data_IF_189025229132
#
_entry.id   IF_189025229132
#
_cell.length_a   1.000
_cell.length_b   1.000
_cell.length_c   1.000
_cell.angle_alpha   90.00
_cell.angle_beta   90.00
_cell.angle_gamma   90.00
#
_symmetry.space_group_name_H-M   'P 1'
#
loop_
_entity.id
_entity.type
_entity.pdbx_description
1 polymer ?
#
# COMPACT_ATOMS: atom_id res chain seq x y z
N UNK A 1 10.62 34.83 0.88
CA UNK A 1 11.35 34.06 0.29
C UNK A 1 10.77 32.69 -0.23
N UNK A 2 9.64 32.79 -1.28
CA UNK A 2 8.99 31.37 -1.12
C UNK A 2 10.14 30.30 -2.22
N UNK A 3 10.05 29.28 -1.83
CA UNK A 3 10.82 28.12 -2.87
C UNK A 3 9.62 27.36 -2.87
N UNK A 4 9.42 27.61 -4.78
CA UNK A 4 8.73 26.45 -5.67
C UNK A 4 9.82 25.82 -5.58
N UNK A 5 9.39 24.48 -5.33
CA UNK A 5 10.07 23.28 -5.74
C UNK A 5 9.80 22.70 -6.83
N UNK A 6 9.28 22.47 -7.97
CA UNK A 6 9.00 21.70 -9.06
C UNK A 6 9.17 20.51 -9.00
N UNK A 7 8.59 19.43 -9.53
CA UNK A 7 8.39 17.95 -9.73
C UNK A 7 8.76 18.36 -11.18
N UNK A 8 10.06 18.23 -11.28
CA UNK A 8 10.74 17.87 -12.40
C UNK A 8 12.13 17.25 -12.68
N UNK A 9 11.99 15.68 -12.92
CA UNK A 9 13.17 15.07 -13.39
C UNK A 9 12.86 13.36 -13.12
N UNK A 10 13.34 12.71 -14.37
CA UNK A 10 13.32 11.29 -14.41
C UNK A 10 12.12 10.82 -14.90
N UNK A 11 11.23 11.39 -15.41
CA UNK A 11 10.43 10.39 -16.18
C UNK A 11 10.68 9.15 -16.66
N UNK A 12 10.31 7.77 -16.56
CA UNK A 12 10.75 6.77 -17.02
C UNK A 12 9.78 6.76 -17.64
N UNK A 13 9.88 6.98 -19.30
CA UNK A 13 8.78 7.45 -20.20
C UNK A 13 8.20 6.33 -20.49
N UNK A 14 7.06 6.10 -20.35
CA UNK A 14 5.88 4.82 -20.77
C UNK A 14 4.75 6.39 -21.40
N UNK A 15 4.77 6.00 -22.91
CA UNK A 15 4.43 6.72 -23.70
C UNK A 15 2.71 6.87 -23.77
N UNK A 16 1.94 7.88 -23.45
CA UNK A 16 0.80 8.28 -23.63
C UNK A 16 0.32 9.69 -24.01
N UNK A 17 -0.86 9.44 -24.77
CA UNK A 17 -1.35 10.07 -25.85
C UNK A 17 -2.91 11.25 -24.77
N UNK A 18 -2.57 12.65 -25.65
CA UNK A 18 -3.45 13.57 -24.98
C UNK A 18 -4.15 14.14 -25.25
N UNK A 19 -4.73 15.23 -24.59
CA UNK A 19 -6.46 16.61 -24.36
C UNK A 19 -7.19 16.12 -23.21
N UNK A 20 -8.11 17.30 -22.55
CA UNK A 20 -7.43 18.47 -22.56
C UNK A 20 -8.92 18.66 -21.87
N UNK A 21 -8.73 19.61 -20.95
CA UNK A 21 -10.03 21.00 -20.10
C UNK A 21 -10.97 19.97 -19.39
N UNK A 22 -12.09 20.80 -18.11
CA UNK A 22 -11.47 22.09 -17.31
C UNK A 22 -12.41 21.89 -16.22
N UNK A 23 -11.72 23.12 -15.18
CA UNK A 23 -12.66 24.16 -14.49
C UNK A 23 -13.80 23.72 -13.45
N UNK A 24 -13.05 23.75 -12.11
CA UNK A 24 -13.75 23.86 -10.88
C UNK A 24 -15.18 24.20 -9.93
N UNK A 25 -15.24 24.18 -9.14
CA UNK A 25 -15.75 24.68 -7.96
C UNK A 25 -15.76 24.37 -6.43
N UNK A 26 -15.66 25.21 -5.42
CA UNK A 26 -15.46 25.02 -4.13
C UNK A 26 -16.27 24.66 -3.02
N UNK A 27 -16.68 24.13 -2.19
CA UNK A 27 -16.54 24.54 -0.43
C UNK A 27 -17.12 23.55 0.61
N UNK A 28 -16.47 23.21 1.22
CA UNK A 28 -17.08 23.64 2.67
C UNK A 28 -16.99 22.42 3.38
N UNK A 29 -16.94 21.12 4.52
CA UNK A 29 -16.25 21.45 6.19
C UNK A 29 -17.47 21.19 6.82
N UNK A 30 -17.59 19.89 7.42
CA UNK A 30 -17.99 19.15 8.81
C UNK A 30 -17.72 17.64 8.80
N UNK A 31 -16.33 17.47 9.36
CA UNK A 31 -16.05 15.50 9.47
C UNK A 31 -15.53 15.17 10.49
N UNK A 32 -15.75 16.41 11.79
CA UNK A 32 -14.73 15.66 12.37
C UNK A 32 -15.04 14.87 13.70
N UNK A 33 -16.66 15.00 13.81
CA UNK A 33 -17.17 14.52 15.20
C UNK A 33 -18.09 13.15 14.41
N UNK A 34 -18.38 12.30 13.25
CA UNK A 34 -18.62 11.33 12.84
C UNK A 34 -17.75 9.82 13.20
N UNK A 35 -16.22 10.29 13.12
CA UNK A 35 -15.13 9.31 13.19
C UNK A 35 -15.22 8.62 14.56
N UNK A 36 -15.42 9.79 15.57
CA UNK A 36 -15.52 8.74 16.99
C UNK A 36 -16.78 7.95 17.14
N UNK A 37 -17.94 8.18 16.74
CA UNK A 37 -18.81 7.50 16.58
C UNK A 37 -19.15 6.08 16.42
N UNK A 38 -18.34 5.36 15.13
CA UNK A 38 -18.27 4.14 14.66
C UNK A 38 -17.68 3.37 15.23
N UNK A 39 -16.90 3.27 16.21
CA UNK A 39 -15.75 2.64 16.76
C UNK A 39 -16.41 1.62 18.09
N UNK A 40 -17.75 2.25 18.61
CA UNK A 40 -18.18 1.84 19.55
C UNK A 40 -19.46 1.06 20.03
N UNK A 41 -20.09 0.63 18.70
CA UNK A 41 -21.55 -0.03 18.29
C UNK A 41 -21.37 -1.27 17.21
N UNK A 42 -21.74 -2.54 17.39
CA UNK A 42 -22.73 -3.76 16.82
C UNK A 42 -21.83 -4.30 16.33
N UNK A 43 -21.03 -5.42 17.22
CA UNK A 43 -20.99 -6.37 17.36
C UNK A 43 -22.36 -7.23 17.41
N UNK A 44 -22.64 -7.89 16.42
CA UNK A 44 -23.57 -9.00 15.76
C UNK A 44 -23.72 -9.10 14.64
N UNK A 45 -23.44 -10.30 13.88
CA UNK A 45 -24.12 -10.27 12.38
C UNK A 45 -23.69 -10.39 11.50
N UNK A 46 -22.73 -11.25 10.73
CA UNK A 46 -22.87 -12.03 9.57
C UNK A 46 -22.31 -13.36 9.01
N UNK A 47 -22.50 -14.27 9.49
CA UNK A 47 -22.28 -15.74 9.20
C UNK A 47 -22.00 -15.97 7.83
N UNK A 48 -22.46 -15.45 6.74
CA UNK A 48 -22.91 -16.04 5.42
C UNK A 48 -21.63 -16.55 4.60
N UNK A 49 -20.54 -16.19 4.54
CA UNK A 49 -19.66 -15.94 3.36
C UNK A 49 -18.65 -17.19 3.64
N UNK A 50 -18.56 -17.92 4.94
CA UNK A 50 -17.28 -18.26 5.48
C UNK A 50 -17.07 -19.70 5.27
N UNK A 51 -17.79 -20.38 4.11
CA UNK A 51 -17.79 -21.43 4.19
C UNK A 51 -16.74 -22.28 2.92
N UNK A 52 -15.95 -21.05 2.03
CA UNK A 52 -15.37 -22.15 0.89
C UNK A 52 -14.01 -21.90 1.14
N UNK A 53 -13.26 -21.53 2.17
CA UNK A 53 -11.82 -21.46 2.28
C UNK A 53 -11.49 -22.27 2.80
N UNK A 54 -11.89 -23.89 3.56
CA UNK A 54 -11.88 -24.98 3.98
C UNK A 54 -10.64 -25.78 4.15
N UNK A 55 -10.12 -25.98 2.70
CA UNK A 55 -9.62 -27.18 2.23
C UNK A 55 -7.95 -27.27 2.40
N UNK A 56 -7.66 -25.97 2.24
CA UNK A 56 -6.41 -26.27 1.66
C UNK A 56 -5.37 -26.24 2.79
N UNK A 57 -5.52 -25.20 3.94
CA UNK A 57 -4.31 -24.92 5.07
C UNK A 57 -4.57 -25.51 6.26
N UNK A 58 -4.06 -26.87 6.79
CA UNK A 58 -4.48 -27.30 7.70
C UNK A 58 -3.01 -26.94 8.57
N UNK A 59 -3.06 -26.09 9.25
CA UNK A 59 -1.57 -25.84 10.06
C UNK A 59 -1.76 -24.27 10.30
N UNK A 60 -1.63 -23.37 10.04
CA UNK A 60 -1.03 -21.93 10.05
C UNK A 60 -2.48 -20.65 9.53
N UNK A 61 -3.52 -20.82 10.17
CA UNK A 61 -4.26 -19.61 9.88
C UNK A 61 -5.47 -19.18 10.81
N UNK A 62 -5.77 -19.53 12.36
CA UNK A 62 -6.59 -19.47 12.81
C UNK A 62 -6.85 -17.90 13.56
N UNK A 63 -6.12 -17.45 13.64
CA UNK A 63 -5.95 -15.89 14.50
C UNK A 63 -5.98 -14.85 12.74
N UNK A 64 -5.38 -15.20 12.04
CA UNK A 64 -5.50 -14.50 10.84
C UNK A 64 -6.98 -14.35 9.97
N UNK A 65 -7.27 -15.71 9.82
CA UNK A 65 -8.94 -15.75 9.56
C UNK A 65 -9.74 -15.24 9.98
N UNK A 66 -10.10 -14.95 11.63
CA UNK A 66 -10.90 -14.32 13.16
C UNK A 66 -10.56 -12.91 12.26
N UNK A 67 -9.23 -12.45 12.68
CA UNK A 67 -8.94 -10.88 12.57
C UNK A 67 -9.35 -10.33 11.11
N UNK A 68 -9.15 -11.01 9.84
CA UNK A 68 -9.79 -10.58 8.75
C UNK A 68 -11.45 -10.53 8.59
N UNK A 69 -12.09 -11.26 9.00
CA UNK A 69 -13.68 -11.58 9.32
C UNK A 69 -13.78 -10.17 9.89
N UNK A 70 -13.23 -9.49 11.33
CA UNK A 70 -13.64 -8.73 11.72
C UNK A 70 -13.14 -7.45 10.91
N UNK A 71 -11.89 -7.18 10.48
CA UNK A 71 -11.92 -6.05 9.92
C UNK A 71 -12.21 -6.02 8.57
N UNK A 72 -12.67 -6.93 7.98
CA UNK A 72 -13.75 -6.57 6.73
C UNK A 72 -14.78 -6.33 6.86
N UNK A 73 -15.82 -6.97 7.80
CA UNK A 73 -17.05 -6.07 8.37
C UNK A 73 -16.71 -5.22 8.93
N UNK A 74 -15.71 -4.50 9.60
CA UNK A 74 -15.65 -3.33 9.53
C UNK A 74 -15.49 -2.02 8.65
N UNK A 75 -15.41 -2.36 7.63
CA UNK A 75 -14.82 -1.75 6.26
C UNK A 75 -16.21 -2.01 6.00
N UNK A 76 -17.04 -2.98 5.82
CA UNK A 76 -18.49 -2.56 5.60
C UNK A 76 -19.40 -1.87 5.93
N UNK A 77 -19.28 -2.22 7.21
CA UNK A 77 -19.78 -0.88 7.93
C UNK A 77 -19.68 0.16 7.64
N UNK A 78 -18.28 0.77 8.11
CA UNK A 78 -17.77 1.73 7.36
C UNK A 78 -18.16 2.42 5.76
N UNK A 79 -18.61 1.36 5.12
CA UNK A 79 -19.16 1.98 3.59
C UNK A 79 -20.39 2.35 3.58
N UNK A 80 -21.07 1.97 4.23
CA UNK A 80 -22.39 2.00 4.48
C UNK A 80 -22.88 3.28 5.54
N UNK A 81 -21.89 4.01 6.10
CA UNK A 81 -21.89 5.15 6.96
C UNK A 81 -21.24 5.76 6.13
N UNK A 82 -20.23 5.70 5.35
CA UNK A 82 -19.80 6.64 4.37
C UNK A 82 -20.98 7.17 3.15
N UNK A 83 -21.58 6.12 2.42
CA UNK A 83 -23.09 6.20 1.82
C UNK A 83 -24.01 7.35 3.00
N UNK A 84 -24.04 6.65 4.13
CA UNK A 84 -25.18 7.52 4.89
C UNK A 84 -24.34 9.18 4.82
N UNK A 85 -22.92 9.21 5.05
CA UNK A 85 -22.49 10.84 5.24
C UNK A 85 -22.44 11.66 3.99
N UNK A 86 -23.02 10.92 2.79
CA UNK A 86 -22.83 11.41 0.91
C UNK A 86 -21.47 12.32 1.26
N UNK A 87 -20.63 11.39 1.73
CA UNK A 87 -19.21 11.92 0.94
C UNK A 87 -18.41 10.91 0.58
N UNK A 88 -18.30 11.26 -1.30
CA UNK A 88 -17.49 10.22 -1.84
C UNK A 88 -16.52 10.05 -1.40
N UNK A 89 -15.74 10.98 -0.86
CA UNK A 89 -14.15 10.65 -1.19
C UNK A 89 -13.93 9.59 0.44
N UNK A 90 -15.11 9.95 1.18
CA UNK A 90 -14.71 9.24 2.76
C UNK A 90 -14.98 7.30 1.39
N UNK A 91 -16.38 7.28 1.29
CA UNK A 91 -16.41 5.75 0.32
C UNK A 91 -15.15 5.63 -0.17
N UNK A 92 -14.96 6.26 -1.03
CA UNK A 92 -13.69 5.88 -1.85
C UNK A 92 -11.87 5.43 -1.03
N UNK A 93 -12.02 5.97 -0.23
CA UNK A 93 -11.22 5.80 0.78
C UNK A 93 -11.28 4.28 2.02
N UNK A 94 -12.29 3.94 1.91
CA UNK A 94 -13.27 2.69 2.31
C UNK A 94 -12.89 1.67 1.24
N UNK A 95 -13.45 1.61 0.26
CA UNK A 95 -13.10 0.64 -0.84
C UNK A 95 -11.49 0.83 -1.30
N UNK A 96 -10.67 1.69 -1.64
CA UNK A 96 -8.94 1.28 -1.36
C UNK A 96 -8.66 0.34 0.04
N UNK A 97 -9.26 0.74 1.40
CA UNK A 97 -8.65 -0.23 2.46
C UNK A 97 -9.36 -1.79 1.98
N UNK A 98 -10.33 -2.03 1.23
CA UNK A 98 -11.08 -3.17 1.06
C UNK A 98 -10.39 -3.91 -0.01
N UNK A 99 -9.52 -2.83 -1.10
CA UNK A 99 -9.23 -3.50 -1.81
C UNK A 99 -7.78 -3.39 -1.59
N UNK A 100 -6.81 -2.87 -0.65
CA UNK A 100 -5.75 -3.38 0.15
C UNK A 100 -5.76 -4.53 0.46
N UNK A 101 -6.83 -4.88 1.39
CA UNK A 101 -7.12 -6.57 2.16
C UNK A 101 -7.36 -7.22 1.54
N UNK A 102 -8.31 -7.05 0.30
CA UNK A 102 -8.77 -8.37 -0.44
C UNK A 102 -7.43 -8.81 -1.03
N UNK A 103 -6.48 -8.01 -1.64
CA UNK A 103 -5.23 -8.31 -2.64
C UNK A 103 -4.41 -8.65 -1.34
N UNK A 104 -3.53 -8.21 -0.42
CA UNK A 104 -3.52 -8.92 0.24
C UNK A 104 -3.77 -10.24 1.29
N UNK A 105 -4.48 -10.71 1.14
CA UNK A 105 -5.13 -12.15 1.51
C UNK A 105 -5.39 -12.97 0.35
N UNK A 106 -4.81 -12.66 -0.94
CA UNK A 106 -5.05 -13.57 -2.10
C UNK A 106 -6.58 -13.84 -2.42
N UNK A 107 -7.02 -12.53 -3.06
CA UNK A 107 -8.13 -12.25 -3.32
C UNK A 107 -7.96 -11.03 -4.26
N UNK A 108 -6.83 -10.92 -5.60
CA UNK A 108 -6.51 -9.76 -6.18
C UNK A 108 -7.80 -9.83 -7.13
N UNK A 109 -8.56 -10.53 -7.65
CA UNK A 109 -9.63 -10.20 -8.45
C UNK A 109 -10.69 -9.28 -7.55
N UNK A 110 -11.04 -9.48 -6.29
CA UNK A 110 -12.01 -8.68 -5.70
C UNK A 110 -11.07 -7.55 -5.29
N UNK A 111 -9.84 -7.68 -4.99
CA UNK A 111 -9.05 -6.35 -4.94
C UNK A 111 -9.19 -5.36 -5.64
N UNK A 112 -9.15 -5.21 -6.82
CA UNK A 112 -9.20 -4.63 -8.57
C UNK A 112 -10.82 -4.12 -8.19
N UNK A 113 -11.75 -5.19 -8.45
CA UNK A 113 -13.15 -5.11 -8.83
C UNK A 113 -13.68 -3.59 -7.44
N UNK A 114 -13.18 -3.83 -6.30
CA UNK A 114 -13.21 -2.75 -5.36
C UNK A 114 -12.46 -1.33 -5.80
N UNK A 115 -11.53 -1.10 -5.81
CA UNK A 115 -10.72 -0.59 -6.56
C UNK A 115 -11.43 0.43 -7.57
N UNK A 116 -11.93 -0.40 -9.03
CA UNK A 116 -12.32 0.12 -9.70
C UNK A 116 -14.11 0.48 -9.23
N UNK A 117 -14.97 0.08 -8.42
CA UNK A 117 -15.86 0.67 -7.87
C UNK A 117 -15.62 2.11 -6.53
N UNK A 118 -14.66 1.71 -6.10
CA UNK A 118 -14.12 3.48 -5.41
C UNK A 118 -14.01 4.52 -6.65
N UNK A 119 -13.39 3.80 -7.74
CA UNK A 119 -13.14 5.01 -8.85
C UNK A 119 -14.19 5.92 -9.39
N UNK A 120 -15.31 4.64 -9.70
CA UNK A 120 -16.27 4.84 -10.45
C UNK A 120 -17.32 6.31 -9.12
N UNK A 121 -17.12 5.43 -7.61
CA UNK A 121 -18.01 6.38 -6.81
C UNK A 121 -17.22 7.86 -7.02
N UNK A 122 -16.02 8.16 -7.40
CA UNK A 122 -15.57 9.32 -7.29
C UNK A 122 -15.72 10.38 -8.65
N UNK A 123 -16.48 10.30 -9.74
CA UNK A 123 -17.01 10.23 -11.11
C UNK A 123 -17.36 11.78 -10.71
N UNK A 124 -18.40 11.96 -10.05
CA UNK A 124 -18.21 13.28 -9.37
C UNK A 124 -17.90 14.49 -8.40
N UNK A 125 -17.09 13.99 -8.01
CA UNK A 125 -16.29 14.64 -7.04
C UNK A 125 -14.43 14.83 -7.28
N UNK A 126 -14.08 16.01 -7.44
CA UNK A 126 -12.76 16.57 -7.73
C UNK A 126 -11.82 15.93 -6.40
N UNK A 127 -11.47 15.04 -6.05
CA UNK A 127 -10.60 14.31 -5.56
C UNK A 127 -9.11 13.84 -6.17
N UNK A 128 -8.26 14.49 -6.61
CA UNK A 128 -6.87 13.53 -7.45
C UNK A 128 -6.63 12.59 -6.38
N UNK A 129 -6.09 12.72 -4.99
CA UNK A 129 -5.59 12.10 -4.56
C UNK A 129 -5.97 10.89 -3.94
N UNK A 130 -7.27 10.85 -4.35
CA UNK A 130 -8.17 9.39 -3.54
C UNK A 130 -8.36 8.81 -5.17
N UNK A 131 -8.13 9.45 -6.38
CA UNK A 131 -8.15 8.71 -7.49
C UNK A 131 -7.08 7.88 -7.45
N UNK A 132 -6.23 8.70 -6.95
CA UNK A 132 -4.43 7.94 -7.49
C UNK A 132 -4.44 6.90 -6.38
N UNK A 133 -4.89 6.89 -5.24
CA UNK A 133 -4.78 5.70 -4.34
C UNK A 133 -5.63 4.51 -4.78
N UNK A 134 -6.44 4.67 -5.39
CA UNK A 134 -7.30 4.11 -5.86
C UNK A 134 -6.56 3.00 -7.06
N UNK A 135 -6.17 3.78 -8.26
CA UNK A 135 -5.62 3.73 -9.28
C UNK A 135 -3.92 2.46 -8.32
N UNK A 136 -3.60 3.11 -7.62
CA UNK A 136 -2.33 2.57 -6.82
C UNK A 136 -2.31 0.89 -6.69
N UNK A 137 -4.01 0.80 -5.80
CA UNK A 137 -4.46 -0.01 -5.14
C UNK A 137 -4.65 -1.37 -6.11
N UNK A 138 -5.55 -0.86 -7.78
CA UNK A 138 -6.09 -1.69 -8.71
C UNK A 138 -4.54 -1.96 -9.67
N UNK A 139 -3.44 -1.39 -9.54
CA UNK A 139 -1.89 -1.50 -9.99
C UNK A 139 -1.23 -2.60 -8.77
N UNK A 140 -1.66 -2.63 -7.83
CA UNK A 140 -1.18 -4.05 -6.42
C UNK A 140 -1.95 -5.42 -6.92
N UNK A 141 -3.43 -5.05 -7.00
CA UNK A 141 -4.06 -6.23 -7.45
C UNK A 141 -3.66 -6.89 -8.40
N UNK A 142 -3.45 -6.12 -9.50
CA UNK A 142 -2.73 -6.49 -11.28
C UNK A 142 -1.10 -7.12 -11.25
N UNK A 143 -0.72 -6.52 -10.29
CA UNK A 143 0.46 -7.25 -10.58
C UNK A 143 0.94 -8.47 -8.91
N UNK A 144 -0.44 -8.54 -8.95
CA UNK A 144 -0.72 -9.67 -7.96
C UNK A 144 -0.92 -11.03 -9.07
N UNK A 145 -1.94 -10.66 -9.75
CA UNK A 145 -2.57 -11.18 -11.10
C UNK A 145 -1.13 -11.77 -12.18
N UNK A 146 -0.11 -10.88 -11.94
CA UNK A 146 1.27 -11.18 -12.75
C UNK A 146 0.73 -10.27 -14.10
N UNK A 147 -0.38 -9.29 -14.03
CA UNK A 147 -0.65 -8.69 -15.51
C UNK A 147 0.36 -7.43 -15.21
N UNK A 148 1.12 -7.51 -16.53
CA UNK A 148 2.02 -6.10 -16.28
C UNK A 148 1.30 -5.13 -17.26
N UNK A 149 0.76 -5.45 -17.91
CA UNK A 149 0.57 -4.44 -18.88
C UNK A 149 -0.80 -3.42 -18.13
N UNK A 150 -1.57 -4.29 -17.52
CA UNK A 150 -2.43 -3.50 -16.56
C UNK A 150 -1.88 -2.48 -14.98
N UNK A 151 -1.23 -3.56 -15.04
CA UNK A 151 -0.31 -2.83 -13.66
C UNK A 151 0.51 -1.69 -14.10
N UNK A 152 1.30 -1.30 -15.16
CA UNK A 152 2.08 -0.44 -15.84
C UNK A 152 0.56 0.64 -16.32
N UNK A 153 -0.34 0.32 -16.66
CA UNK A 153 -1.43 1.08 -17.19
C UNK A 153 -2.00 2.13 -15.69
N UNK A 154 -2.53 1.36 -14.67
CA UNK A 154 -2.44 1.83 -13.50
C UNK A 154 -1.82 2.76 -12.61
N UNK A 155 -0.49 2.39 -12.34
CA UNK A 155 0.45 3.09 -12.38
C UNK A 155 0.41 4.45 -13.10
N UNK A 156 0.74 4.47 -14.30
CA UNK A 156 0.30 5.83 -15.18
C UNK A 156 -0.82 6.68 -14.65
N UNK A 157 -1.63 5.86 -14.47
CA UNK A 157 -3.23 6.95 -14.01
C UNK A 157 -3.15 7.50 -12.70
N UNK A 158 -2.49 6.07 -11.76
CA UNK A 158 -2.40 6.99 -10.82
C UNK A 158 -1.39 7.84 -10.49
N UNK A 159 0.11 8.15 -11.10
CA UNK A 159 0.88 9.53 -11.41
C UNK A 159 0.27 10.66 -12.26
N UNK A 160 -1.03 10.16 -12.71
CA UNK A 160 -1.50 11.39 -13.55
C UNK A 160 -2.47 11.54 -12.79
N UNK A 161 -3.28 11.31 -11.62
CA UNK A 161 -3.60 11.46 -10.55
C UNK A 161 -3.04 12.41 -9.42
N UNK A 162 -2.31 11.92 -9.12
CA UNK A 162 -1.46 12.16 -8.49
C UNK A 162 -0.89 13.66 -9.09
N UNK A 163 -0.26 13.71 -10.00
CA UNK A 163 0.34 15.17 -10.31
C UNK A 163 -0.44 16.27 -10.13
N UNK A 164 -1.58 15.85 -10.21
CA UNK A 164 -3.28 16.87 -9.60
C UNK A 164 -3.27 17.54 -8.62
N UNK A 165 -2.94 16.44 -7.91
CA UNK A 165 -3.18 16.27 -6.16
C UNK A 165 -2.63 17.92 -5.50
N UNK A 166 -3.48 18.78 -4.76
CA UNK A 166 -3.08 19.41 -3.91
C UNK A 166 -3.70 19.71 -2.69
N UNK A 167 -2.65 18.98 -1.69
CA UNK A 167 -3.24 18.67 -0.22
C UNK A 167 -3.49 19.17 0.26
N UNK A 168 -4.02 20.63 0.05
CA UNK A 168 -4.76 21.61 0.46
C UNK A 168 -6.12 21.84 0.00
N UNK A 169 -6.37 21.15 -1.38
CA UNK A 169 -7.82 20.93 -1.61
C UNK A 169 -8.48 19.88 -1.35
N UNK A 170 -7.43 18.42 -1.40
CA UNK A 170 -7.87 17.34 -0.38
C UNK A 170 -8.59 17.05 0.69
N UNK A 171 -9.79 16.12 0.93
CA UNK A 171 -10.03 15.84 2.43
C UNK A 171 -8.90 16.00 3.03
N UNK A 172 -8.61 16.36 4.80
CA UNK A 172 -7.28 16.34 5.57
C UNK A 172 -6.79 15.13 6.32
N UNK A 173 -7.84 13.97 6.12
CA UNK A 173 -7.35 12.51 6.45
C UNK A 173 -6.95 12.18 4.98
N UNK A 174 -7.40 12.94 3.79
CA UNK A 174 -6.14 12.29 2.47
C UNK A 174 -4.83 12.38 2.49
N UNK A 175 -4.52 13.40 3.23
CA UNK A 175 -2.99 13.76 3.49
C UNK A 175 -1.96 12.80 3.68
N UNK A 176 -2.39 11.72 3.97
CA UNK A 176 -1.73 10.35 4.13
C UNK A 176 -1.41 10.03 2.60
N UNK A 177 -2.17 9.77 1.98
CA UNK A 177 -2.10 9.84 0.02
C UNK A 177 -0.44 10.68 0.16
N UNK A 178 0.55 10.34 -0.04
CA UNK A 178 1.61 11.43 -0.29
C UNK A 178 2.65 10.76 -1.42
N UNK A 179 4.12 11.26 -1.33
CA UNK A 179 5.22 10.25 -2.51
C UNK A 179 5.46 9.06 -1.22
N UNK A 180 5.74 9.28 -0.16
CA UNK A 180 6.33 7.98 0.16
C UNK A 180 5.38 7.15 -0.13
N UNK A 181 4.18 7.43 0.33
CA UNK A 181 2.78 6.19 0.38
C UNK A 181 3.13 5.09 -0.92
N UNK A 182 2.87 6.51 -1.82
CA UNK A 182 2.37 5.67 -3.14
C UNK A 182 3.63 5.42 -4.03
N UNK A 183 4.52 5.77 -3.77
CA UNK A 183 6.26 5.13 -4.50
C UNK A 183 6.03 3.94 -3.57
N UNK A 184 6.13 3.76 -2.20
CA UNK A 184 6.21 2.19 -1.21
C UNK A 184 4.99 1.39 -2.34
N UNK A 185 3.48 1.76 -2.46
CA UNK A 185 2.98 0.95 -3.04
C UNK A 185 3.38 0.67 -4.37
N UNK A 186 3.89 1.23 -5.42
CA UNK A 186 3.93 1.24 -7.01
C UNK A 186 5.48 0.27 -6.73
N UNK A 187 6.15 -0.06 -5.92
CA UNK A 187 7.32 -0.25 -5.45
C UNK A 187 7.35 -1.91 -5.07
N UNK A 188 6.29 -1.99 -4.19
CA UNK A 188 5.23 -3.30 -3.95
C UNK A 188 5.15 -3.97 -5.52
N UNK A 189 4.08 -3.18 -6.56
CA UNK A 189 3.74 -3.81 -7.48
C UNK A 189 4.74 -4.68 -8.13
N UNK A 190 5.82 -3.33 -8.70
CA UNK A 190 6.79 -3.93 -9.18
C UNK A 190 7.34 -5.25 -8.62
N UNK A 191 7.74 -5.07 -7.72
CA UNK A 191 8.83 -6.18 -6.89
C UNK A 191 7.62 -8.11 -7.19
N UNK A 192 6.27 -7.90 -6.93
CA UNK A 192 5.60 -8.48 -7.33
C UNK A 192 5.29 -9.08 -8.98
N UNK A 193 5.87 -8.41 -9.79
CA UNK A 193 6.03 -9.06 -10.91
C UNK A 193 7.36 -9.26 -11.65
N UNK A 194 8.14 -9.37 -10.15
CA UNK A 194 9.84 -9.74 -10.97
C UNK A 194 10.49 -8.31 -11.65
N UNK A 195 9.97 -7.18 -11.62
CA UNK A 195 10.53 -6.29 -12.15
C UNK A 195 11.60 -5.41 -11.23
N UNK A 196 12.25 -5.70 -10.78
CA UNK A 196 13.36 -5.23 -9.77
C UNK A 196 14.11 -3.89 -10.20
N UNK A 197 13.95 -3.48 -11.33
CA UNK A 197 14.81 -2.36 -11.52
C UNK A 197 13.61 -1.03 -11.58
N UNK A 198 12.35 -1.77 -11.56
CA UNK A 198 11.60 -0.33 -11.44
C UNK A 198 10.83 -0.32 -9.49
N UNK A 199 11.14 -1.44 -8.77
CA UNK A 199 10.97 -1.74 -8.11
C UNK A 199 11.78 -1.08 -7.06
N UNK A 200 13.37 -1.25 -7.40
CA UNK A 200 14.19 -0.02 -7.01
C UNK A 200 14.34 1.18 -6.92
N UNK A 201 14.10 1.63 -8.11
CA UNK A 201 13.90 2.96 -8.15
C UNK A 201 12.52 3.85 -7.07
N UNK A 202 11.27 2.97 -7.15
CA UNK A 202 10.21 3.47 -6.59
C UNK A 202 10.49 3.62 -4.89
N UNK A 203 11.29 2.03 -4.52
CA UNK A 203 11.59 2.14 -2.92
C UNK A 203 12.26 3.37 -3.05
N UNK A 204 13.36 3.56 -3.60
CA UNK A 204 14.85 4.59 -3.15
C UNK A 204 13.45 5.56 -2.66
N UNK A 205 12.43 6.42 -3.58
CA UNK A 205 11.69 7.32 -3.99
C UNK A 205 10.99 7.62 -2.47
N UNK A 206 10.54 6.25 -2.28
CA UNK A 206 9.60 6.51 -1.18
C UNK A 206 10.62 6.12 0.04
N UNK A 207 11.38 6.18 0.19
CA UNK A 207 12.64 5.93 1.64
C UNK A 207 13.10 7.14 1.72
N UNK A 208 13.26 8.18 0.71
CA UNK A 208 13.75 9.44 1.04
C UNK A 208 12.93 10.28 1.41
N UNK A 209 11.71 10.30 1.18
CA UNK A 209 9.98 10.68 1.32
C UNK A 209 9.81 10.36 2.64
N UNK A 210 9.86 8.96 3.25
CA UNK A 210 10.04 8.62 4.44
C UNK A 210 10.99 9.35 5.40
N UNK A 211 12.37 9.09 5.22
CA UNK A 211 13.07 9.85 6.20
C UNK A 211 12.90 10.97 6.58
N UNK A 212 12.94 11.90 5.33
CA UNK A 212 12.22 13.27 5.71
C UNK A 212 10.80 13.86 6.32
N UNK A 213 10.18 12.66 6.13
CA UNK A 213 8.84 12.64 6.77
C UNK A 213 9.12 11.88 8.67
N UNK A 214 10.71 11.78 8.64
CA UNK A 214 10.59 10.73 10.30
C UNK A 214 9.54 9.48 10.45
N UNK A 215 8.96 9.22 9.26
CA UNK A 215 7.96 7.73 9.00
C UNK A 215 8.90 6.31 9.15
N UNK A 216 9.13 5.90 10.04
CA UNK A 216 10.09 4.90 10.98
C UNK A 216 9.46 3.39 10.24
N UNK A 217 8.25 3.27 10.01
CA UNK A 217 6.99 2.05 9.63
C UNK A 217 7.33 1.98 8.24
N UNK A 218 7.33 3.28 7.59
CA UNK A 218 7.25 3.34 6.42
C UNK A 218 8.46 3.03 5.55
N UNK A 219 9.56 3.65 6.15
CA UNK A 219 11.31 3.20 5.46
C UNK A 219 11.07 2.14 5.48
N UNK A 220 10.68 1.07 6.72
CA UNK A 220 11.26 -0.30 6.95
C UNK A 220 10.77 -0.75 5.86
N UNK A 221 9.11 -1.01 5.50
CA UNK A 221 8.49 -1.60 4.94
C UNK A 221 9.44 -1.45 3.41
N UNK A 222 9.88 -0.13 3.06
CA UNK A 222 9.91 0.46 2.06
C UNK A 222 11.26 -0.22 1.63
N UNK A 223 12.16 -0.13 2.62
CA UNK A 223 13.76 -1.12 2.57
C UNK A 223 13.69 -2.75 2.66
N UNK A 224 12.80 -2.96 3.25
CA UNK A 224 12.08 -4.37 2.95
C UNK A 224 11.84 -4.90 1.48
N UNK A 225 11.07 -3.82 1.02
CA UNK A 225 10.81 -4.57 -0.71
C UNK A 225 12.08 -4.01 -1.60
N UNK A 226 12.91 -3.18 -1.14
CA UNK A 226 14.11 -3.07 -1.66
C UNK A 226 15.45 -4.34 -1.33
N UNK A 227 15.35 -4.61 -0.28
CA UNK A 227 16.06 -6.01 -0.24
C UNK A 227 15.72 -7.21 -1.06
N UNK A 228 13.87 -7.42 -0.68
CA UNK A 228 13.59 -8.13 -1.78
C UNK A 228 14.01 -7.83 -3.26
N UNK A 229 14.06 -6.82 -3.83
CA UNK A 229 13.81 -6.73 -5.24
C UNK A 229 15.65 -7.18 -5.04
N UNK A 230 16.77 -6.96 -4.49
CA UNK A 230 17.81 -6.98 -4.51
C UNK A 230 18.35 -8.94 -4.25
N UNK A 231 17.17 -9.49 -3.70
CA UNK A 231 17.53 -10.66 -3.38
C UNK A 231 16.95 -11.54 -4.72
N UNK A 232 15.60 -11.02 -5.71
CA UNK A 232 15.55 -11.59 -6.53
C UNK A 232 16.59 -11.44 -8.19
N UNK A 233 17.51 -10.52 -7.41
CA UNK A 233 18.47 -10.19 -8.54
C UNK A 233 19.56 -11.23 -8.24
N UNK A 234 19.78 -12.08 -7.38
CA UNK A 234 20.48 -12.44 -6.97
C UNK A 234 22.19 -12.01 -6.22
N UNK A 235 21.83 -10.35 -5.70
CA UNK A 235 22.22 -9.43 -5.49
C UNK A 235 22.75 -9.58 -3.61
N UNK A 236 23.13 -10.40 -2.98
CA UNK A 236 23.29 -10.96 -1.82
C UNK A 236 23.54 -9.48 -0.80
N UNK A 237 24.41 -9.23 -1.08
CA UNK A 237 25.63 -7.70 -0.67
C UNK A 237 24.74 -6.57 -0.43
N UNK A 238 23.46 -6.21 -1.48
CA UNK A 238 22.75 -5.42 -1.91
C UNK A 238 21.53 -5.66 -0.65
N UNK A 239 21.07 -6.50 -0.70
CA UNK A 239 19.72 -7.35 -0.11
C UNK A 239 20.28 -7.28 1.46
N UNK A 240 21.34 -7.81 1.46
CA UNK A 240 21.79 -7.64 3.17
C UNK A 240 21.76 -5.98 3.54
N UNK A 241 22.59 -5.33 3.23
CA UNK A 241 22.78 -3.83 3.14
C UNK A 241 21.35 -3.09 3.38
N UNK A 242 20.12 -3.41 2.36
CA UNK A 242 18.93 -2.92 2.69
C UNK A 242 18.14 -3.93 4.00
N UNK A 243 18.68 -5.09 4.06
CA UNK A 243 17.40 -6.33 5.54
C UNK A 243 18.26 -4.94 6.21
N UNK A 244 19.64 -4.61 6.46
CA UNK A 244 20.06 -4.42 7.77
C UNK A 244 19.19 -3.08 7.96
N UNK A 245 18.90 -2.10 7.26
CA UNK A 245 18.15 -0.73 7.66
C UNK A 245 16.70 -1.09 7.56
N UNK A 246 16.15 -1.97 7.04
CA UNK A 246 14.55 -2.97 7.48
C UNK A 246 14.65 -2.74 9.31
N UNK A 247 15.55 -3.97 9.62
CA UNK A 247 15.73 -4.39 10.82
C UNK A 247 15.74 -2.98 11.45
N UNK A 248 16.58 -2.32 11.67
CA UNK A 248 17.20 -0.82 12.37
C UNK A 248 15.97 -0.04 12.68
N UNK A 249 14.78 -0.09 11.69
CA UNK A 249 13.68 0.53 11.49
C UNK A 249 12.75 0.25 12.05
N UNK A 250 12.41 -1.39 12.20
CA UNK A 250 11.62 -2.25 12.76
C UNK A 250 11.25 -1.96 13.87
N UNK A 251 12.60 -2.20 14.59
CA UNK A 251 13.06 -1.74 16.14
C UNK A 251 12.49 -0.69 16.50
N UNK A 252 12.06 0.05 16.17
CA UNK A 252 11.76 1.53 16.47
C UNK A 252 9.92 1.53 16.47
N UNK A 253 9.25 0.86 15.57
CA UNK A 253 7.81 0.56 15.99
C UNK A 253 7.62 -0.85 16.55
N UNK A 254 6.32 -0.57 16.72
CA UNK A 254 5.67 -2.13 17.22
C UNK A 254 4.61 -2.11 16.13
N UNK A 255 4.83 -3.21 15.37
CA UNK A 255 4.73 -3.13 14.11
C UNK A 255 4.67 -4.74 13.37
N UNK A 256 3.35 -5.93 13.52
CA UNK A 256 3.51 -6.78 13.02
C UNK A 256 3.80 -7.30 12.07
N UNK A 257 3.72 -5.98 10.85
CA UNK A 257 3.76 -6.51 8.80
C UNK A 257 5.48 -5.85 9.04
N UNK A 258 5.89 -5.08 10.05
CA UNK A 258 7.40 -4.60 10.12
C UNK A 258 8.51 -5.98 10.64
N UNK A 259 7.58 -6.95 11.32
CA UNK A 259 8.26 -7.88 11.99
C UNK A 259 7.83 -9.04 11.11
N UNK A 260 6.86 -9.12 10.41
CA UNK A 260 7.10 -10.54 9.12
C UNK A 260 8.18 -9.72 7.82
N UNK A 261 7.92 -8.25 7.78
CA UNK A 261 8.81 -8.54 6.94
C UNK A 261 10.40 -8.38 6.60
N UNK A 262 10.83 -8.03 8.44
CA UNK A 262 11.89 -9.04 8.44
C UNK A 262 12.04 -10.68 8.32
N UNK A 263 11.18 -11.02 8.55
CA UNK A 263 11.04 -13.02 8.56
C UNK A 263 10.91 -13.22 7.06
N UNK A 264 10.57 -12.89 6.40
CA UNK A 264 10.71 -13.06 4.93
C UNK A 264 11.92 -12.57 4.50
N UNK A 265 12.65 -11.85 4.72
CA UNK A 265 13.88 -11.47 4.31
C UNK A 265 15.04 -12.13 4.80
N UNK A 266 14.93 -12.74 5.82
CA UNK A 266 15.76 -13.83 6.16
C UNK A 266 15.49 -15.28 5.61
N UNK A 267 14.09 -15.26 5.25
CA UNK A 267 13.47 -16.82 4.55
C UNK A 267 13.93 -16.56 3.22
N UNK A 268 14.36 -15.59 2.50
CA UNK A 268 14.41 -15.40 1.48
C UNK A 268 16.45 -15.13 1.54
N UNK A 269 16.65 -14.98 2.31
CA UNK A 269 18.44 -14.88 2.55
C UNK A 269 18.79 -16.18 2.44
N UNK A 270 18.29 -16.82 3.64
CA UNK A 270 18.79 -18.52 3.33
C UNK A 270 18.60 -19.48 2.36
N UNK A 271 17.95 -18.70 1.00
CA UNK A 271 17.78 -19.47 -0.09
C UNK A 271 19.45 -19.52 -0.61
N UNK A 272 20.28 -18.46 -0.38
CA UNK A 272 21.79 -18.42 -0.65
C UNK A 272 22.47 -19.72 -0.33
N UNK A 273 22.29 -20.43 0.50
CA UNK A 273 22.85 -21.45 1.27
C UNK A 273 23.79 -20.78 2.58
N UNK A 274 25.05 -21.58 3.02
CA UNK A 274 25.64 -21.11 4.12
C UNK A 274 26.31 -19.63 3.79
N UNK A 275 26.14 -18.65 4.11
CA UNK A 275 26.82 -17.62 4.02
C UNK A 275 27.08 -16.61 5.03
N UNK A 276 28.48 -15.95 5.25
CA UNK A 276 28.76 -14.96 5.86
C UNK A 276 27.36 -13.84 6.58
N UNK A 277 26.54 -13.48 5.87
CA UNK A 277 25.92 -12.21 5.70
C UNK A 277 24.67 -13.06 5.83
N UNK A 278 24.45 -14.32 5.43
CA UNK A 278 22.70 -14.78 5.77
C UNK A 278 22.93 -14.82 7.50
N UNK A 279 24.19 -15.69 8.02
CA UNK A 279 24.37 -15.65 9.30
C UNK A 279 24.08 -14.68 10.20
N UNK A 280 25.23 -13.06 9.65
CA UNK A 280 25.17 -11.85 10.13
C UNK A 280 23.44 -11.26 10.45
N UNK A 281 23.02 -10.98 9.15
CA UNK A 281 21.36 -10.87 9.20
C UNK A 281 20.46 -11.77 10.22
N UNK A 282 20.72 -13.29 10.55
CA UNK A 282 19.83 -13.63 10.98
C UNK A 282 20.26 -13.37 12.64
N UNK A 283 21.67 -12.98 12.95
CA UNK A 283 21.82 -13.04 14.27
C UNK A 283 21.15 -11.40 14.57
N UNK A 284 21.32 -10.77 14.00
CA UNK A 284 20.98 -9.59 14.42
C UNK A 284 19.14 -9.63 14.08
N UNK A 285 18.70 -10.14 13.25
CA UNK A 285 17.28 -10.35 13.26
C UNK A 285 16.29 -10.97 14.67
N UNK A 286 17.18 -11.94 14.94
CA UNK A 286 16.83 -13.06 16.71
C UNK A 286 16.14 -12.16 17.81
N UNK A 287 16.51 -10.79 17.72
CA UNK A 287 15.95 -10.30 18.89
C UNK A 287 14.45 -9.93 19.14
N UNK A 288 14.01 -9.02 17.39
CA UNK A 288 13.21 -8.72 16.93
C UNK A 288 12.18 -9.73 16.70
N UNK A 289 12.47 -10.95 16.29
CA UNK A 289 11.52 -12.08 15.87
C UNK A 289 11.12 -13.41 16.77
N UNK A 290 12.30 -13.17 17.99
CA UNK A 290 11.78 -13.66 19.56
C UNK A 290 10.77 -12.91 20.05
N UNK A 291 10.51 -11.84 19.86
CA UNK A 291 9.86 -11.15 20.65
C UNK A 291 8.33 -11.08 20.50
#
# INVERSE_FOLDING_TARGET
MSSSRSCGGATLGIPAARNAGSTSARRTGGGTEAVSAATSASARSTTGGMTALRSSDAGRGTGRVRDFATAFLNLVQSLRLAEQSKDPALGAHVHAGMADQATLLGEPEEGMRLAQAGRQGLMKVDSPACLADLWTLEARAHAVMGDKAATAHAINEAERAFARSEPEREPEWARFIDPAYICGEWANAFRDLGQTKYAEAHARRSIDHARTQKRARRGAMSYATLATAHLQNRDLDAAHAAGVRTLGLATQVKSSRAVEAVRKLQDGMLTFGPHPLVADFKERARPLLAA
#
